data_IF_818004237172
#
_entry.id   IF_818004237172
#
_cell.length_a   1.000
_cell.length_b   1.000
_cell.length_c   1.000
_cell.angle_alpha   90.00
_cell.angle_beta   90.00
_cell.angle_gamma   90.00
#
_symmetry.space_group_name_H-M   'P 1'
#
loop_
_entity.id
_entity.type
_entity.pdbx_description
1 polymer ?
#
# COMPACT_ATOMS: atom_id res chain seq x y z
N UNK A 1 22.46 9.20 8.18
CA UNK A 1 21.14 8.97 7.54
C UNK A 1 20.94 7.42 6.89
N UNK A 2 20.01 6.48 7.32
CA UNK A 2 19.86 5.23 6.81
C UNK A 2 18.33 5.43 5.56
N UNK A 3 18.78 5.94 4.62
CA UNK A 3 18.08 6.25 3.68
C UNK A 3 17.33 5.08 2.94
N UNK A 4 18.08 4.18 2.92
CA UNK A 4 17.87 3.16 1.22
C UNK A 4 16.80 2.25 1.39
N UNK A 5 17.19 1.67 2.38
CA UNK A 5 15.81 0.79 3.07
C UNK A 5 14.81 0.98 3.69
N UNK A 6 14.62 2.57 3.94
CA UNK A 6 13.18 2.90 4.03
C UNK A 6 12.26 3.63 3.18
N UNK A 7 13.23 4.16 2.21
CA UNK A 7 12.39 4.62 1.06
C UNK A 7 12.07 3.48 0.37
N UNK A 8 12.42 2.50 0.16
CA UNK A 8 12.44 0.88 -0.56
C UNK A 8 10.80 0.92 0.19
N UNK A 9 10.85 0.88 1.19
CA UNK A 9 9.36 0.41 1.96
C UNK A 9 8.28 1.58 2.21
N UNK A 10 8.62 3.10 1.99
CA UNK A 10 7.62 4.03 1.75
C UNK A 10 6.89 4.00 0.51
N UNK A 11 8.27 3.90 -0.62
CA UNK A 11 7.46 3.69 -1.83
C UNK A 11 6.76 2.54 -2.15
N UNK A 12 7.03 1.49 -1.42
CA UNK A 12 6.06 -0.17 -1.08
C UNK A 12 4.90 0.28 -0.67
N UNK A 13 4.25 0.96 0.07
CA UNK A 13 3.79 1.51 1.24
C UNK A 13 2.29 2.28 -0.07
N UNK A 14 3.34 3.51 -0.17
CA UNK A 14 2.38 4.74 -1.46
C UNK A 14 1.94 3.82 -2.52
N UNK A 15 2.73 3.09 -3.17
CA UNK A 15 1.87 2.32 -3.82
C UNK A 15 1.11 1.11 -3.78
N UNK A 16 1.19 0.63 -2.94
CA UNK A 16 -0.22 0.12 -2.21
C UNK A 16 -1.35 0.69 -2.03
N UNK A 17 -1.14 1.90 -2.01
CA UNK A 17 -2.32 2.88 -1.38
C UNK A 17 -2.71 3.49 -2.74
N UNK A 18 -2.61 3.47 -3.97
CA UNK A 18 -2.57 3.85 -4.99
C UNK A 18 -3.68 2.49 -5.72
N UNK A 19 -3.47 1.73 -5.49
CA UNK A 19 -3.47 -0.01 -5.63
C UNK A 19 -5.18 0.16 -4.99
N UNK A 20 -5.30 0.47 -3.53
CA UNK A 20 -6.51 0.32 -2.98
C UNK A 20 -7.13 1.24 -3.52
N UNK A 21 -6.89 2.60 -4.01
CA UNK A 21 -7.73 3.53 -4.59
C UNK A 21 -8.46 2.91 -5.69
N UNK A 22 -7.42 2.86 -6.44
CA UNK A 22 -7.96 2.52 -7.40
C UNK A 22 -8.73 0.86 -7.67
N UNK A 23 -9.19 0.50 -6.86
CA UNK A 23 -9.99 -0.41 -6.34
C UNK A 23 -9.11 -2.14 -6.89
N UNK A 24 -8.17 -1.96 -7.20
CA UNK A 24 -7.26 -3.20 -7.42
C UNK A 24 -7.09 -4.24 -6.36
N UNK A 25 -7.05 -5.42 -6.81
CA UNK A 25 -7.05 -6.44 -5.69
C UNK A 25 -5.68 -6.47 -5.37
N UNK A 26 -5.46 -7.21 -3.40
CA UNK A 26 -4.49 -7.10 -2.79
C UNK A 26 -3.69 -8.16 -3.50
N UNK A 27 -4.25 -9.32 -4.36
CA UNK A 27 -3.19 -10.19 -5.14
C UNK A 27 -2.08 -9.49 -6.04
N UNK A 28 -2.37 -8.44 -6.35
CA UNK A 28 -1.78 -7.92 -7.06
C UNK A 28 -0.42 -6.84 -7.13
N UNK A 29 0.27 -7.63 -5.89
CA UNK A 29 1.05 -6.87 -5.12
C UNK A 29 2.10 -7.53 -5.91
N UNK A 30 3.18 -6.65 -5.91
CA UNK A 30 4.65 -7.16 -7.17
C UNK A 30 5.68 -7.41 -6.07
N UNK A 31 5.45 -7.39 -5.00
CA UNK A 31 6.52 -7.51 -3.84
C UNK A 31 6.79 -9.25 -3.22
N UNK A 32 7.99 -9.77 -3.28
CA UNK A 32 8.30 -11.21 -2.77
C UNK A 32 8.73 -11.00 -1.50
N UNK A 33 9.23 -9.78 -1.14
CA UNK A 33 9.80 -10.05 -0.13
C UNK A 33 8.97 -9.31 1.52
N UNK A 34 8.61 -9.92 2.52
CA UNK A 34 8.07 -9.93 3.22
C UNK A 34 7.76 -8.59 4.06
N UNK A 35 9.03 -7.67 4.25
CA UNK A 35 8.81 -6.61 4.50
C UNK A 35 8.11 -6.01 3.64
N UNK A 36 8.28 -5.30 2.06
CA UNK A 36 7.86 -4.77 1.15
C UNK A 36 6.84 -4.88 0.73
N UNK A 37 6.22 -6.19 1.23
CA UNK A 37 4.55 -6.63 0.85
C UNK A 37 3.75 -6.24 2.13
N UNK A 38 4.78 -5.93 3.24
CA UNK A 38 3.73 -6.17 4.64
C UNK A 38 3.62 -4.67 4.25
N UNK A 39 4.49 -3.65 4.22
CA UNK A 39 3.80 -1.98 3.46
C UNK A 39 3.43 -1.83 2.57
N UNK A 40 3.26 -2.51 1.62
CA UNK A 40 2.06 -2.51 0.27
C UNK A 40 0.76 -2.61 0.56
N UNK A 41 0.61 -3.71 1.62
CA UNK A 41 -0.63 -4.23 1.89
C UNK A 41 -1.20 -3.33 3.06
N UNK A 42 -0.27 -2.73 3.81
CA UNK A 42 -0.76 -1.51 4.60
C UNK A 42 -1.09 -0.81 4.27
N UNK A 43 -0.71 0.54 2.56
CA UNK A 43 -0.80 1.44 2.27
C UNK A 43 -2.70 0.71 1.17
N UNK A 44 -2.56 -0.52 1.06
CA UNK A 44 -3.77 -1.09 0.45
C UNK A 44 -5.22 -0.72 1.57
N UNK A 45 -4.91 -1.16 2.75
CA UNK A 45 -5.86 -1.34 3.45
C UNK A 45 -6.55 0.31 3.99
N UNK A 46 -5.47 1.00 4.10
CA UNK A 46 -5.54 2.31 4.48
C UNK A 46 -6.54 2.65 3.04
N UNK A 47 -5.83 2.60 2.23
CA UNK A 47 -6.75 3.18 1.02
C UNK A 47 -8.44 2.65 0.53
N UNK A 48 -8.57 1.45 1.35
CA UNK A 48 -9.54 1.14 1.05
C UNK A 48 -10.91 1.50 2.57
N UNK A 49 -10.10 1.91 3.76
CA UNK A 49 -10.50 2.12 4.48
C UNK A 49 -10.87 4.18 4.29
N UNK A 50 -10.49 4.23 3.37
CA UNK A 50 -10.40 6.30 3.20
C UNK A 50 -11.55 6.08 1.82
N UNK A 51 -11.41 4.83 1.00
CA UNK A 51 -12.71 4.51 0.27
C UNK A 51 -13.78 4.25 0.90
N UNK A 52 -13.92 3.44 1.90
CA UNK A 52 -15.19 3.19 2.84
C UNK A 52 -15.92 4.62 3.33
N UNK A 53 -14.84 5.14 3.44
CA UNK A 53 -15.33 6.24 4.31
C UNK A 53 -16.22 7.34 3.66
N UNK A 54 -15.42 7.40 2.12
CA UNK A 54 -15.96 8.48 1.22
C UNK A 54 -17.18 8.16 0.73
N UNK A 55 -17.87 6.52 0.86
CA UNK A 55 -18.43 6.02 0.02
C UNK A 55 -19.92 5.85 1.14
N UNK A 56 -20.08 6.53 2.18
CA UNK A 56 -20.82 6.19 3.47
C UNK A 56 -21.15 7.67 3.76
N UNK A 57 -20.27 8.98 3.07
CA UNK A 57 -20.88 10.03 3.33
C UNK A 57 -20.86 10.71 1.89
#
# INVERSE_FOLDING_TARGET
MKRQKRDRLERAQARGYQAGIAGRSKELCPYHSLDARSYWLGGWRQAMEDRSLVAVA
#
